data_IF_166905372192
#
_entry.id   IF_166905372192
#
_cell.length_a   1.000
_cell.length_b   1.000
_cell.length_c   1.000
_cell.angle_alpha   90.00
_cell.angle_beta   90.00
_cell.angle_gamma   90.00
#
_symmetry.space_group_name_H-M   'P 1'
#
loop_
_entity.id
_entity.type
_entity.pdbx_description
1 polymer ?
#
# COMPACT_ATOMS: atom_id res chain seq x y z
N UNK A 1 -6.84 16.93 -1.84
CA UNK A 1 -7.71 16.42 -2.06
C UNK A 1 -6.38 15.38 -2.67
N UNK A 2 -6.39 13.79 -2.20
CA UNK A 2 -5.03 12.80 -2.92
C UNK A 2 -5.17 12.41 -4.58
N UNK A 3 -4.43 12.95 -5.45
CA UNK A 3 -4.53 12.57 -6.46
C UNK A 3 -3.90 11.56 -7.07
N UNK A 4 -4.49 11.04 -7.26
CA UNK A 4 -3.61 9.14 -7.41
C UNK A 4 -2.75 9.29 -8.02
N UNK A 5 -2.74 10.20 -9.80
CA UNK A 5 -2.43 10.43 -10.54
C UNK A 5 -0.54 10.66 -10.51
N UNK A 6 -0.70 11.07 -9.12
CA UNK A 6 0.58 11.75 -8.58
C UNK A 6 1.41 10.90 -8.10
N UNK A 7 0.86 9.35 -7.60
CA UNK A 7 1.14 8.90 -6.77
C UNK A 7 2.71 7.49 -7.62
N UNK A 8 3.44 7.43 -7.02
CA UNK A 8 4.62 5.95 -8.23
C UNK A 8 3.86 5.07 -8.80
N UNK A 9 4.12 4.38 -9.92
CA UNK A 9 3.70 3.31 -9.76
C UNK A 9 3.67 2.17 -9.11
N UNK A 10 4.40 1.98 -8.27
CA UNK A 10 4.88 0.99 -7.15
C UNK A 10 5.41 2.07 -5.97
N UNK A 11 4.64 1.14 -4.68
CA UNK A 11 4.21 2.20 -3.56
C UNK A 11 5.69 1.26 -2.38
N UNK A 12 6.00 2.08 -1.52
CA UNK A 12 6.82 0.86 -0.93
C UNK A 12 6.25 0.88 0.92
N UNK A 13 6.53 0.59 1.96
CA UNK A 13 5.52 0.52 3.34
C UNK A 13 5.93 1.61 3.48
N UNK A 14 6.91 2.21 3.68
CA UNK A 14 7.01 3.79 4.12
C UNK A 14 6.35 4.62 3.44
N UNK A 15 5.85 4.16 2.05
CA UNK A 15 5.03 5.12 1.30
C UNK A 15 3.19 5.18 1.75
N UNK A 16 3.00 3.65 2.08
CA UNK A 16 1.91 3.77 2.45
C UNK A 16 1.37 3.95 3.88
N UNK A 17 2.62 3.68 4.46
CA UNK A 17 2.54 4.82 5.73
C UNK A 17 2.12 6.33 6.04
N UNK A 18 2.66 6.89 4.98
CA UNK A 18 2.62 7.97 4.83
C UNK A 18 1.19 8.55 4.18
N UNK A 19 1.08 7.51 3.03
CA UNK A 19 -0.38 7.54 2.07
C UNK A 19 -1.45 7.34 3.32
N UNK A 20 -1.46 6.47 4.04
CA UNK A 20 -2.78 5.71 4.49
C UNK A 20 -2.86 6.53 6.29
N UNK A 21 -1.63 6.97 6.55
CA UNK A 21 -1.57 7.50 8.00
C UNK A 21 -2.04 6.08 9.18
N UNK A 22 -0.99 5.35 8.54
CA UNK A 22 -1.22 4.05 9.57
C UNK A 22 0.15 3.63 9.95
N UNK A 23 0.46 3.75 11.60
CA UNK A 23 1.56 2.87 11.69
C UNK A 23 1.92 1.30 11.05
N UNK A 24 3.22 1.74 10.97
CA UNK A 24 4.07 0.23 10.62
C UNK A 24 3.95 -0.98 10.89
N UNK A 25 3.19 -1.61 11.89
CA UNK A 25 2.64 -2.78 12.34
C UNK A 25 1.53 -2.78 11.56
N UNK A 26 0.60 -1.99 11.50
CA UNK A 26 -1.02 -1.93 10.97
C UNK A 26 -0.43 -2.13 9.62
N UNK A 27 0.60 -1.58 8.83
CA UNK A 27 1.01 -1.77 7.33
C UNK A 27 1.30 -2.90 7.15
N UNK A 28 2.09 -3.32 8.00
CA UNK A 28 2.78 -4.80 7.81
C UNK A 28 1.87 -5.98 7.95
N UNK A 29 0.66 -5.38 8.90
CA UNK A 29 -0.80 -6.72 9.35
C UNK A 29 -1.01 -6.66 7.88
N UNK A 30 -1.56 -5.58 7.04
CA UNK A 30 -2.26 -5.66 5.64
C UNK A 30 -1.58 -6.12 4.93
N UNK A 31 -0.08 -6.24 4.67
CA UNK A 31 0.49 -6.88 3.81
C UNK A 31 0.56 -8.14 3.81
N UNK A 32 0.80 -8.89 5.37
CA UNK A 32 0.92 -9.94 5.81
C UNK A 32 -0.48 -10.72 5.65
N UNK A 33 -2.02 -10.47 5.67
CA UNK A 33 -2.82 -10.91 5.45
C UNK A 33 -3.43 -10.36 4.13
N UNK A 34 -2.55 -9.79 3.25
CA UNK A 34 -3.01 -10.00 1.43
C UNK A 34 -4.10 -9.04 1.73
N UNK A 35 -4.48 -8.33 2.49
CA UNK A 35 -5.68 -7.14 2.29
C UNK A 35 -5.34 -6.06 1.22
N UNK A 36 -4.30 -6.13 0.50
CA UNK A 36 -3.66 -5.27 -0.07
C UNK A 36 -2.46 -6.57 -1.05
N UNK A 37 -2.89 -6.32 -2.09
CA UNK A 37 -1.90 -6.81 -3.10
C UNK A 37 -0.48 -6.58 -3.22
N UNK A 38 0.21 -6.92 -2.36
CA UNK A 38 2.06 -6.47 -2.95
C UNK A 38 2.94 -7.61 -3.41
N UNK A 39 3.77 -7.39 -3.86
CA UNK A 39 4.75 -8.23 -4.11
C UNK A 39 6.21 -8.00 -3.25
N UNK A 40 6.69 -9.41 -3.17
CA UNK A 40 8.14 -9.44 -1.90
C UNK A 40 8.90 -9.44 -2.50
N UNK A 41 9.50 -8.29 -2.97
CA UNK A 41 11.07 -9.10 -3.73
C UNK A 41 12.02 -8.76 -2.73
N UNK A 42 12.72 -9.90 -2.41
CA UNK A 42 14.32 -10.20 -1.11
C UNK A 42 13.27 -9.53 0.21
N UNK A 43 13.68 -8.70 0.63
CA UNK A 43 13.10 -7.94 1.80
C UNK A 43 11.97 -7.22 2.09
N UNK A 44 11.72 -6.46 0.99
CA UNK A 44 10.83 -5.76 0.57
C UNK A 44 9.47 -5.59 -0.30
N UNK A 45 8.54 -5.37 0.46
CA UNK A 45 7.27 -5.01 0.05
C UNK A 45 7.18 -3.95 -1.47
N UNK A 46 6.98 -4.62 -2.20
CA UNK A 46 6.39 -3.37 -3.09
C UNK A 46 4.67 -3.51 -3.66
N UNK A 47 4.13 -2.66 -3.55
CA UNK A 47 3.22 -2.34 -3.69
C UNK A 47 2.54 -1.85 -4.61
N UNK A 48 2.12 -2.55 -5.86
CA UNK A 48 1.88 -1.44 -6.86
C UNK A 48 0.09 -0.39 -6.52
N UNK A 49 0.86 0.71 -7.52
CA UNK A 49 0.03 1.79 -7.17
C UNK A 49 -1.58 1.43 -7.58
N UNK A 50 -2.54 0.47 -8.48
CA UNK A 50 -3.34 -0.28 -8.59
C UNK A 50 -4.38 -0.84 -7.62
N UNK A 51 -2.99 -1.66 -6.90
CA UNK A 51 -2.88 -2.13 -5.72
C UNK A 51 -3.90 -1.46 -4.75
N UNK A 52 -3.28 -0.44 -4.62
CA UNK A 52 -3.68 0.43 -3.55
C UNK A 52 -4.87 1.52 -3.67
N UNK A 53 -5.44 1.60 -4.75
CA UNK A 53 -6.29 2.42 -5.57
C UNK A 53 -7.60 1.25 -5.04
N UNK A 54 -7.29 -0.11 -5.30
CA UNK A 54 -8.61 -1.05 -5.17
C UNK A 54 -8.97 -1.38 -4.33
N UNK A 55 -7.99 -1.42 -3.03
CA UNK A 55 -8.02 -1.48 -1.35
C UNK A 55 -8.80 -0.65 -1.10
N UNK A 56 -8.52 0.54 -1.80
CA UNK A 56 -9.55 2.08 -0.96
C UNK A 56 -10.83 1.97 -1.46
N UNK A 57 -11.34 1.87 -3.00
CA UNK A 57 -12.26 1.26 -3.44
C UNK A 57 -12.95 0.58 -2.43
N UNK A 58 -12.89 -0.61 -2.15
CA UNK A 58 -13.62 -1.84 -1.71
C UNK A 58 -13.35 -1.99 -0.23
N UNK A 59 -12.57 -1.33 0.63
CA UNK A 59 -12.80 -0.88 1.91
C UNK A 59 -13.99 0.32 2.20
N UNK A 60 -14.79 -0.29 2.90
CA UNK A 60 -15.91 0.58 3.20
C UNK A 60 -15.89 0.53 4.78
#
# INVERSE_FOLDING_TARGET
MCNYEDLPITLTVGDLIKILHLSKNTVYDLLRSRKIRAVNIGRKYVVPKSALINYLELAE
#
